data_IF_059027200054
#
_entry.id   IF_059027200054
#
_cell.length_a   1.000
_cell.length_b   1.000
_cell.length_c   1.000
_cell.angle_alpha   90.00
_cell.angle_beta   90.00
_cell.angle_gamma   90.00
#
_symmetry.space_group_name_H-M   'P 1'
#
loop_
_entity.id
_entity.type
_entity.pdbx_description
1 polymer ?
#
# COMPACT_ATOMS: atom_id res chain seq x y z
N UNK A 1 -29.02 9.93 20.63
CA UNK A 1 -27.26 10.01 21.12
C UNK A 1 -26.51 10.52 19.61
N UNK A 2 -26.38 11.98 19.59
CA UNK A 2 -26.06 12.63 18.24
C UNK A 2 -24.37 11.96 18.55
N UNK A 3 -23.84 11.75 17.94
CA UNK A 3 -22.12 11.20 17.52
C UNK A 3 -21.68 12.44 16.99
N UNK A 4 -21.54 13.66 17.72
CA UNK A 4 -20.84 14.88 17.71
C UNK A 4 -19.54 14.46 16.74
N UNK A 5 -19.79 14.30 15.22
CA UNK A 5 -18.42 14.05 14.49
C UNK A 5 -17.98 15.22 14.64
N UNK A 6 -16.80 15.45 15.33
CA UNK A 6 -15.96 16.50 15.35
C UNK A 6 -15.10 16.49 13.95
N UNK A 7 -15.38 17.82 13.29
CA UNK A 7 -14.60 17.61 12.14
C UNK A 7 -13.23 17.58 12.00
N UNK A 8 -12.64 17.82 13.33
CA UNK A 8 -10.67 17.69 13.26
C UNK A 8 -10.92 16.19 13.87
N UNK A 9 -11.61 15.02 14.05
CA UNK A 9 -11.32 14.16 13.73
C UNK A 9 -11.20 13.21 12.74
N UNK A 10 -12.37 13.49 11.96
CA UNK A 10 -12.10 12.62 10.42
C UNK A 10 -10.33 12.87 9.87
N UNK A 11 -10.45 14.29 9.75
CA UNK A 11 -9.36 14.68 9.25
C UNK A 11 -7.79 14.59 9.47
N UNK A 12 -8.43 14.22 11.08
CA UNK A 12 -6.54 13.32 11.68
C UNK A 12 -6.43 11.70 11.42
N UNK A 13 -7.74 11.51 10.85
CA UNK A 13 -7.91 10.07 10.73
C UNK A 13 -7.63 9.53 9.30
N UNK A 14 -8.10 10.31 8.62
CA UNK A 14 -7.54 10.43 7.06
C UNK A 14 -6.24 11.23 7.22
N UNK A 15 -5.26 11.70 7.47
CA UNK A 15 -3.95 11.94 7.70
C UNK A 15 -3.47 10.93 8.51
N UNK A 16 -3.63 9.77 9.39
CA UNK A 16 -3.18 8.89 10.09
C UNK A 16 -3.09 7.63 8.70
N UNK A 17 -4.20 7.47 8.27
CA UNK A 17 -4.47 6.75 7.03
C UNK A 17 -3.48 6.58 6.04
N UNK A 18 -3.25 7.89 5.51
CA UNK A 18 -2.33 8.11 4.29
C UNK A 18 -0.56 7.87 5.07
N UNK A 19 -0.40 8.58 6.29
CA UNK A 19 1.15 8.23 7.06
C UNK A 19 1.19 6.77 6.81
N UNK A 20 0.00 6.10 7.55
CA UNK A 20 0.50 4.39 7.34
C UNK A 20 0.93 3.69 6.11
N UNK A 21 0.09 4.00 4.93
CA UNK A 21 -0.01 3.94 3.69
C UNK A 21 1.55 3.97 3.14
N UNK A 22 1.92 5.41 3.75
CA UNK A 22 3.27 6.08 3.13
C UNK A 22 4.16 5.10 3.74
N UNK A 23 3.76 4.91 5.06
CA UNK A 23 5.07 3.89 5.58
C UNK A 23 5.13 2.57 5.14
N UNK A 24 4.12 1.81 4.84
CA UNK A 24 3.88 0.75 4.41
C UNK A 24 4.26 0.46 3.13
N UNK A 25 4.25 1.40 2.32
CA UNK A 25 4.87 1.64 0.72
C UNK A 25 6.45 1.52 0.69
N UNK A 26 6.63 2.66 1.77
CA UNK A 26 8.08 2.43 1.95
C UNK A 26 8.71 1.30 2.27
N UNK A 27 8.44 0.90 3.51
CA UNK A 27 8.37 -0.61 3.67
C UNK A 27 8.19 -2.02 2.83
N UNK A 28 7.25 -1.86 1.51
CA UNK A 28 7.91 -2.96 0.69
C UNK A 28 8.34 -2.73 -0.38
N UNK A 29 8.61 -0.91 -0.79
CA UNK A 29 9.82 -1.00 -1.57
C UNK A 29 11.52 -1.73 -0.78
N UNK A 30 11.56 -1.23 0.29
CA UNK A 30 13.01 -1.99 1.07
C UNK A 30 12.85 -3.15 1.30
N UNK A 31 12.02 -4.22 1.32
CA UNK A 31 11.24 -5.38 1.57
C UNK A 31 11.89 -6.14 -0.13
N UNK A 32 11.05 -5.24 -1.23
CA UNK A 32 11.31 -5.66 -2.62
C UNK A 32 13.04 -5.46 -2.73
N UNK A 33 13.37 -4.64 -2.31
CA UNK A 33 14.97 -4.10 -2.52
C UNK A 33 16.16 -5.05 -1.67
N UNK A 34 15.82 -5.22 -0.96
CA UNK A 34 16.83 -6.35 -0.03
C UNK A 34 16.58 -7.46 -0.16
N UNK A 35 15.37 -8.28 -0.09
CA UNK A 35 15.49 -9.80 -0.41
C UNK A 35 15.61 -10.32 -1.34
N UNK A 36 15.78 -9.81 -2.42
CA UNK A 36 16.39 -10.67 -3.91
C UNK A 36 17.92 -10.84 -3.23
N UNK A 37 18.43 -9.62 -2.97
CA UNK A 37 20.50 -10.20 -2.39
C UNK A 37 20.29 -10.79 -1.46
N UNK A 38 19.21 -10.93 -0.29
CA UNK A 38 19.07 -11.74 0.83
C UNK A 38 18.85 -12.90 0.58
N UNK A 39 18.33 -13.54 -0.34
CA UNK A 39 17.91 -14.83 -0.71
C UNK A 39 18.89 -15.52 -2.07
N UNK A 40 19.29 -14.56 -2.55
CA UNK A 40 20.44 -15.17 -3.74
C UNK A 40 19.48 -15.16 -5.32
N UNK A 41 18.38 -14.38 -5.05
CA UNK A 41 17.87 -14.19 -6.20
C UNK A 41 18.28 -13.45 -7.21
N UNK A 42 18.95 -13.51 -8.12
CA UNK A 42 19.51 -12.86 -9.19
C UNK A 42 19.27 -13.11 -10.31
N UNK A 43 18.13 -13.99 -10.87
CA UNK A 43 17.31 -13.95 -11.60
C UNK A 43 15.64 -15.29 -11.91
N UNK A 44 15.15 -14.38 -12.78
CA UNK A 44 13.76 -14.66 -13.04
C UNK A 44 13.45 -15.28 -14.03
N UNK A 45 13.34 -16.83 -13.75
CA UNK A 45 12.81 -17.49 -14.95
C UNK A 45 11.12 -17.36 -15.50
N UNK A 46 11.23 -17.18 -16.81
CA UNK A 46 9.67 -16.61 -16.97
C UNK A 46 9.85 -17.22 -18.48
N UNK A 47 8.55 -18.00 -18.69
CA UNK A 47 8.89 -18.79 -19.79
C UNK A 47 9.92 -19.63 -20.73
N UNK A 48 10.64 -19.98 -19.20
CA UNK A 48 12.07 -20.79 -19.62
C UNK A 48 13.14 -19.42 -20.07
N UNK A 49 13.12 -18.10 -20.15
CA UNK A 49 13.82 -17.84 -19.98
C UNK A 49 14.22 -16.62 -19.41
N UNK A 50 15.47 -16.90 -19.09
CA UNK A 50 15.84 -16.48 -17.95
C UNK A 50 16.29 -14.30 -18.16
N UNK A 51 15.41 -14.09 -17.19
CA UNK A 51 15.29 -12.37 -17.12
C UNK A 51 16.32 -11.86 -15.99
N UNK A 52 17.23 -10.99 -16.48
CA UNK A 52 18.12 -10.62 -15.03
C UNK A 52 17.19 -9.71 -14.31
N UNK A 53 17.04 -9.89 -13.02
CA UNK A 53 16.59 -8.99 -11.92
C UNK A 53 17.43 -7.69 -11.27
N UNK A 54 17.15 -6.46 -11.62
CA UNK A 54 17.65 -5.47 -10.70
C UNK A 54 17.04 -5.03 -9.55
N UNK A 55 17.70 -5.34 -7.87
CA UNK A 55 17.44 -5.30 -6.79
C UNK A 55 16.03 -3.80 -6.76
N UNK A 56 16.49 -2.66 -7.36
CA UNK A 56 16.07 -1.47 -7.31
C UNK A 56 14.68 -1.65 -8.27
N UNK A 57 14.62 -2.37 -9.33
CA UNK A 57 12.98 -2.62 -9.77
C UNK A 57 12.27 -3.21 -8.93
N UNK A 58 12.80 -4.81 -8.57
CA UNK A 58 11.83 -5.35 -7.85
C UNK A 58 11.20 -4.48 -6.66
N UNK A 59 11.82 -3.61 -5.29
CA UNK A 59 12.32 -2.77 -4.53
C UNK A 59 10.82 -1.81 -5.26
N UNK A 60 11.01 -1.22 -6.22
CA UNK A 60 10.06 0.09 -7.08
C UNK A 60 8.63 -0.88 -7.36
N UNK A 61 8.52 -1.87 -7.56
CA UNK A 61 7.23 -2.62 -8.06
C UNK A 61 6.60 -3.14 -6.85
N UNK A 62 7.67 -3.38 -5.64
CA UNK A 62 6.77 -3.90 -4.72
C UNK A 62 6.51 -2.84 -3.94
N UNK A 63 7.09 -1.61 -3.92
CA UNK A 63 6.20 -0.45 -3.08
C UNK A 63 5.12 -0.10 -3.69
N UNK A 64 5.45 0.31 -5.44
CA UNK A 64 3.95 0.28 -6.08
C UNK A 64 2.78 -0.15 -5.81
N UNK A 65 2.77 -1.72 -5.66
CA UNK A 65 1.69 -2.64 -5.55
C UNK A 65 1.41 -2.27 -4.61
N UNK A 66 1.92 -2.51 -3.26
CA UNK A 66 1.86 -1.88 -1.81
C UNK A 66 0.97 -0.72 -1.71
N UNK A 67 1.79 0.14 -2.13
CA UNK A 67 0.84 2.18 -2.29
C UNK A 67 -0.45 1.75 -2.77
N UNK A 68 -0.52 1.11 -4.30
CA UNK A 68 -1.55 0.91 -4.89
C UNK A 68 -2.70 0.55 -4.31
N UNK A 69 -2.52 -0.84 -3.37
CA UNK A 69 -3.16 -1.50 -3.09
C UNK A 69 -3.94 -1.13 -1.42
N UNK A 70 -2.72 -0.04 -1.15
CA UNK A 70 -3.61 0.38 0.37
C UNK A 70 -4.86 1.29 0.11
N UNK A 71 -3.58 2.57 -0.86
CA UNK A 71 -4.68 3.24 -1.53
C UNK A 71 -6.27 2.78 -2.30
N UNK A 72 -6.14 2.23 -2.65
CA UNK A 72 -7.48 1.11 -3.40
C UNK A 72 -8.66 0.54 -2.14
N UNK A 73 -8.01 0.13 -1.19
CA UNK A 73 -8.67 -0.57 -0.04
C UNK A 73 -9.18 0.34 0.70
N UNK A 74 -7.97 1.77 0.96
CA UNK A 74 -9.08 3.02 2.27
C UNK A 74 -9.79 3.68 1.00
N UNK A 75 -9.63 3.78 -0.16
CA UNK A 75 -11.36 4.44 -1.04
C UNK A 75 -12.38 3.68 -1.00
N UNK A 76 -11.99 2.61 -1.17
CA UNK A 76 -13.13 1.57 -0.93
C UNK A 76 -13.77 1.32 0.15
N UNK A 77 -13.06 1.32 1.36
CA UNK A 77 -13.81 1.17 2.73
C UNK A 77 -14.14 2.85 2.84
N UNK A 78 -13.71 3.95 2.26
CA UNK A 78 -14.66 5.13 2.76
C UNK A 78 -15.88 5.38 1.49
N UNK A 79 -15.52 4.51 0.33
CA UNK A 79 -17.08 4.53 -0.33
C UNK A 79 -18.23 3.93 0.42
N UNK A 80 -17.53 2.75 1.12
CA UNK A 80 -18.59 1.58 1.78
C UNK A 80 -19.65 2.44 2.87
N UNK A 81 -18.41 3.08 4.08
CA UNK A 81 -18.74 3.85 4.88
C UNK A 81 -20.07 5.04 4.66
N UNK A 82 -19.61 5.72 3.53
CA UNK A 82 -20.43 6.67 3.12
C UNK A 82 -21.58 6.32 2.69
N UNK A 83 -21.94 5.15 2.24
CA UNK A 83 -23.72 4.74 2.24
C UNK A 83 -23.90 4.19 2.89
N UNK A 84 -23.29 3.76 4.18
CA UNK A 84 -23.82 3.50 5.77
C UNK A 84 -24.51 4.43 6.45
N UNK A 85 -23.71 5.64 6.47
CA UNK A 85 -24.19 7.20 6.50
C UNK A 85 -25.25 7.62 6.20
N UNK A 86 -25.83 7.45 4.69
CA UNK A 86 -26.67 7.88 4.24
C UNK A 86 -28.06 6.62 4.53
N UNK A 87 -27.99 5.65 4.75
CA UNK A 87 -28.86 4.79 4.94
C UNK A 87 -29.81 4.82 6.20
N UNK A 88 -29.37 5.82 7.13
CA UNK A 88 -29.85 5.75 8.49
C UNK A 88 -30.50 7.35 8.79
#
# INVERSE_FOLDING_TARGET
MSVDREPGNRRRLVGTLLAATAVATVGGALLGFFLPTAVGLEELVVLEMTVPITPSSVGLYAGVIVGVFLLTLGLVVAAVSHFDDETV
#
